data_IF_158144066119
#
_entry.id   IF_158144066119
#
_cell.length_a   1.000
_cell.length_b   1.000
_cell.length_c   1.000
_cell.angle_alpha   90.00
_cell.angle_beta   90.00
_cell.angle_gamma   90.00
#
_symmetry.space_group_name_H-M   'P 1'
#
loop_
_entity.id
_entity.type
_entity.pdbx_description
1 polymer ?
#
# COMPACT_ATOMS: atom_id res chain seq x y z
N UNK A 1 1.00 -12.83 2.43
CA UNK A 1 2.75 -13.43 3.23
C UNK A 1 2.89 -11.86 3.77
N UNK A 2 2.96 -11.90 5.40
CA UNK A 2 2.88 -10.55 6.10
C UNK A 2 3.44 -9.69 5.49
N UNK A 3 3.28 -8.58 5.14
CA UNK A 3 4.57 -7.55 4.67
C UNK A 3 5.10 -6.69 5.49
N UNK A 4 6.55 -6.69 6.16
CA UNK A 4 7.19 -5.95 7.46
C UNK A 4 7.47 -4.59 6.36
N UNK A 5 6.47 -3.52 6.72
CA UNK A 5 6.53 -2.20 5.82
C UNK A 5 7.09 -1.06 7.41
N UNK A 6 8.10 -0.41 6.97
CA UNK A 6 8.47 0.68 8.18
C UNK A 6 7.86 1.66 7.86
N UNK A 7 7.07 2.40 8.45
CA UNK A 7 6.19 3.68 8.22
C UNK A 7 6.97 4.93 7.69
N UNK A 8 8.43 4.82 8.24
CA UNK A 8 9.37 6.06 8.30
C UNK A 8 10.07 5.78 6.50
N UNK A 9 9.83 5.01 6.18
CA UNK A 9 10.28 4.66 4.90
C UNK A 9 9.13 5.18 3.39
N UNK A 10 9.65 4.84 2.46
CA UNK A 10 9.25 4.93 1.20
C UNK A 10 9.08 3.83 0.22
N UNK A 11 7.97 3.55 0.13
CA UNK A 11 7.63 2.24 -0.85
C UNK A 11 7.13 1.87 -2.45
N UNK A 12 7.43 1.53 -3.20
CA UNK A 12 6.70 1.06 -4.33
C UNK A 12 5.99 0.36 -4.67
N UNK A 13 4.68 0.36 -4.21
CA UNK A 13 3.46 -0.18 -4.10
C UNK A 13 2.89 -0.86 -5.30
N UNK A 14 2.68 -1.84 -5.78
CA UNK A 14 1.66 -2.22 -6.75
C UNK A 14 0.07 -2.97 -6.09
N UNK A 15 -0.62 -2.37 -5.96
CA UNK A 15 -1.90 -2.38 -5.83
C UNK A 15 -2.87 -3.68 -6.31
N UNK A 16 -3.26 -5.12 -6.02
CA UNK A 16 -3.81 -6.10 -6.50
C UNK A 16 -5.33 -5.64 -7.05
N UNK A 17 -5.58 -4.96 -6.78
CA UNK A 17 -7.48 -4.30 -6.42
C UNK A 17 -7.61 -2.80 -5.80
N UNK A 18 -7.60 -2.03 -6.79
CA UNK A 18 -8.78 -0.66 -6.17
C UNK A 18 -8.35 -0.47 -4.87
N UNK A 19 -7.83 0.42 -4.01
CA UNK A 19 -8.12 0.63 -2.89
C UNK A 19 -8.70 2.18 -1.83
N UNK A 20 -10.00 2.34 -1.53
CA UNK A 20 -10.26 3.35 -1.45
C UNK A 20 -9.57 3.95 0.56
N UNK A 21 -8.89 4.94 0.31
CA UNK A 21 -8.15 5.07 2.20
C UNK A 21 -8.62 6.70 2.26
N UNK A 22 -9.34 6.66 3.23
CA UNK A 22 -10.09 7.79 3.63
C UNK A 22 -10.90 8.60 2.67
N UNK A 23 -10.88 10.22 3.05
CA UNK A 23 -11.35 11.03 1.79
C UNK A 23 -11.44 10.47 0.06
N UNK A 24 -10.34 10.04 -0.21
CA UNK A 24 -9.70 10.35 -1.31
C UNK A 24 -9.66 8.96 -1.59
N UNK A 25 -9.97 9.06 -3.21
CA UNK A 25 -9.90 8.36 -4.16
C UNK A 25 -9.01 6.80 -4.43
N UNK A 26 -9.96 6.16 -5.21
CA UNK A 26 -9.41 4.46 -5.98
C UNK A 26 -7.93 4.56 -6.68
N UNK A 27 -7.42 3.88 -5.80
CA UNK A 27 -5.51 4.89 -6.19
C UNK A 27 -5.97 3.43 -6.94
N UNK A 28 -5.08 3.87 -8.65
CA UNK A 28 -5.27 2.70 -9.82
C UNK A 28 -3.68 1.74 -9.30
N UNK A 29 -4.27 0.38 -10.09
CA UNK A 29 -3.41 -0.74 -10.27
C UNK A 29 -2.00 -0.70 -10.26
N UNK A 30 -1.23 0.60 -10.40
CA UNK A 30 -0.60 1.04 -10.88
C UNK A 30 0.90 1.18 -9.88
N UNK A 31 1.92 0.89 -10.33
CA UNK A 31 3.06 1.08 -9.49
C UNK A 31 3.25 2.77 -8.79
N UNK A 32 2.87 2.72 -7.62
CA UNK A 32 2.65 4.17 -6.71
C UNK A 32 3.89 3.82 -6.23
N UNK A 33 4.73 5.21 -5.78
CA UNK A 33 5.45 5.30 -4.21
C UNK A 33 4.47 5.86 -3.38
N UNK A 34 4.93 5.45 -2.27
CA UNK A 34 3.84 5.78 -1.08
C UNK A 34 4.55 5.47 0.26
N UNK A 35 4.60 6.65 1.08
CA UNK A 35 5.17 5.90 2.54
C UNK A 35 4.07 5.17 3.37
N UNK A 36 5.29 4.64 4.24
CA UNK A 36 5.09 3.04 4.73
C UNK A 36 3.92 3.07 6.08
N UNK A 37 3.82 4.28 6.76
CA UNK A 37 3.06 4.99 7.10
C UNK A 37 1.17 4.63 6.29
N UNK A 38 1.06 4.95 4.81
CA UNK A 38 0.14 5.03 4.44
C UNK A 38 -0.28 3.72 4.01
N UNK A 39 0.82 2.53 3.56
CA UNK A 39 1.05 0.96 3.00
C UNK A 39 0.30 -0.12 4.39
N UNK A 40 0.90 0.29 5.71
CA UNK A 40 0.21 -0.02 6.47
C UNK A 40 -1.33 0.32 7.16
N UNK A 41 -1.50 1.29 7.02
CA UNK A 41 -3.02 1.83 6.78
C UNK A 41 -3.97 0.84 5.82
N UNK A 42 -3.68 0.68 4.58
CA UNK A 42 -3.59 -0.18 3.56
C UNK A 42 -4.13 -1.50 3.66
N UNK A 43 -2.59 -1.91 4.58
CA UNK A 43 -2.73 -3.49 5.13
C UNK A 43 -3.77 -3.60 6.33
N UNK A 44 -4.15 -2.74 7.08
CA UNK A 44 -4.86 -2.35 8.52
C UNK A 44 -6.77 -2.80 7.50
N UNK A 45 -6.88 -2.00 6.55
CA UNK A 45 -7.82 -1.46 6.62
C UNK A 45 -8.30 -2.92 5.22
N UNK A 46 -7.55 -3.41 4.55
CA UNK A 46 -8.02 -3.94 3.38
C UNK A 46 -7.29 -5.46 3.60
N UNK A 47 -6.14 -5.52 4.33
CA UNK A 47 -5.56 -6.97 4.39
C UNK A 47 -4.31 -7.10 3.50
N UNK A 48 -3.26 -7.69 3.99
CA UNK A 48 -1.87 -7.89 2.96
C UNK A 48 -2.41 -8.24 1.57
N UNK A 49 -3.01 -9.20 1.80
CA UNK A 49 -3.56 -9.71 -0.20
C UNK A 49 -3.68 -8.53 -1.08
N UNK A 50 -4.15 -7.08 -0.38
CA UNK A 50 -4.60 -6.10 -1.44
C UNK A 50 -2.99 -5.55 -2.16
N UNK A 51 -1.86 -5.93 -1.88
CA UNK A 51 -0.30 -5.91 -1.86
C UNK A 51 0.04 -6.74 -2.82
N UNK A 52 0.27 -6.46 -4.28
CA UNK A 52 0.48 -7.31 -5.24
C UNK A 52 2.14 -7.38 -4.74
N UNK A 53 2.96 -6.20 -4.88
CA UNK A 53 4.50 -6.58 -4.25
C UNK A 53 4.55 -4.47 -3.35
N UNK A 54 5.49 -4.69 -2.61
CA UNK A 54 5.76 -3.67 -1.60
C UNK A 54 7.89 -3.55 -1.81
N UNK A 55 7.96 -2.64 -2.38
CA UNK A 55 9.50 -2.18 -2.32
C UNK A 55 10.08 -1.15 -1.66
N UNK A 56 10.90 -1.29 -0.90
CA UNK A 56 11.45 0.03 -0.37
C UNK A 56 12.42 1.19 -1.18
N UNK A 57 12.10 2.29 -1.27
CA UNK A 57 13.17 3.13 -2.11
C UNK A 57 13.61 4.21 -1.33
#
# INVERSE_FOLDING_TARGET
MAFQINAEKSYQVKLARPVKLGAFTYKPLNEITMRGTVVEAIIEQEGDEVLDYAREV
#
